data_IF_094484313035
#
_entry.id   IF_094484313035
#
_cell.length_a   1.000
_cell.length_b   1.000
_cell.length_c   1.000
_cell.angle_alpha   90.00
_cell.angle_beta   90.00
_cell.angle_gamma   90.00
#
_symmetry.space_group_name_H-M   'P 1'
#
loop_
_entity.id
_entity.type
_entity.pdbx_description
1 polymer ?
#
# COMPACT_ATOMS: atom_id res chain seq x y z
N UNK A 1 43.13 19.80 -13.68
CA UNK A 1 42.20 19.39 -14.17
C UNK A 1 42.64 17.18 -14.55
N UNK A 2 43.36 17.07 -15.09
CA UNK A 2 43.62 15.59 -15.09
C UNK A 2 43.19 14.66 -13.50
N UNK A 3 43.66 15.29 -12.54
CA UNK A 3 43.83 14.55 -11.19
C UNK A 3 41.79 14.49 -11.06
N UNK A 4 41.17 15.39 -11.37
CA UNK A 4 39.76 15.46 -11.16
C UNK A 4 38.93 14.61 -12.00
N UNK A 5 39.50 14.30 -13.09
CA UNK A 5 38.60 13.14 -14.23
C UNK A 5 39.04 12.19 -13.31
N UNK A 6 40.25 11.41 -13.18
CA UNK A 6 40.59 10.41 -12.74
C UNK A 6 39.58 9.70 -11.10
N UNK A 7 39.54 10.54 -10.31
CA UNK A 7 38.77 10.68 -9.12
C UNK A 7 36.99 10.17 -9.52
N UNK A 8 37.07 11.36 -9.95
CA UNK A 8 35.88 10.75 -10.78
C UNK A 8 35.27 9.52 -11.41
N UNK A 9 36.05 9.16 -12.22
CA UNK A 9 36.58 7.81 -13.32
C UNK A 9 36.23 6.91 -12.04
N UNK A 10 36.97 7.00 -10.91
CA UNK A 10 37.11 5.73 -10.15
C UNK A 10 35.75 5.44 -9.11
N UNK A 11 35.10 6.60 -8.90
CA UNK A 11 33.72 7.23 -7.93
C UNK A 11 32.55 6.36 -8.69
N UNK A 12 32.70 7.05 -10.00
CA UNK A 12 31.11 6.06 -11.05
C UNK A 12 31.83 4.53 -10.60
N UNK A 13 32.90 4.22 -11.10
CA UNK A 13 32.96 2.61 -11.33
C UNK A 13 32.48 1.85 -9.50
N UNK A 14 32.69 2.46 -9.26
CA UNK A 14 32.82 1.88 -7.27
C UNK A 14 30.67 2.22 -7.00
N UNK A 15 30.27 3.33 -7.85
CA UNK A 15 29.21 3.27 -7.78
C UNK A 15 28.26 2.05 -8.41
N UNK A 16 28.79 1.94 -9.87
CA UNK A 16 28.34 1.22 -10.84
C UNK A 16 28.75 -0.78 -10.02
N UNK A 17 29.76 -0.80 -9.78
CA UNK A 17 30.34 -2.40 -8.78
C UNK A 17 28.64 -2.32 -7.71
N UNK A 18 28.92 -1.52 -6.99
CA UNK A 18 27.68 -1.85 -5.85
C UNK A 18 26.13 -1.48 -6.55
N UNK A 19 26.05 -1.15 -7.52
CA UNK A 19 24.57 -0.81 -7.90
C UNK A 19 24.52 -2.09 -8.52
N UNK A 20 25.49 -3.02 -9.12
CA UNK A 20 25.52 -4.33 -9.99
C UNK A 20 25.20 -5.14 -8.76
N UNK A 21 25.47 -5.34 -7.31
CA UNK A 21 25.74 -5.82 -6.53
C UNK A 21 24.14 -6.11 -5.99
N UNK A 22 23.42 -5.01 -5.79
CA UNK A 22 22.33 -4.95 -5.23
C UNK A 22 21.45 -5.59 -6.34
N UNK A 23 21.70 -5.41 -7.50
CA UNK A 23 20.32 -6.00 -8.54
C UNK A 23 20.75 -7.29 -8.41
N UNK A 24 21.66 -7.66 -8.46
CA UNK A 24 22.24 -9.09 -8.71
C UNK A 24 21.61 -9.82 -7.12
N UNK A 25 21.57 -9.58 -6.41
CA UNK A 25 21.07 -9.76 -4.84
C UNK A 25 19.35 -9.84 -4.99
N UNK A 26 18.82 -8.73 -5.71
CA UNK A 26 17.84 -8.65 -5.01
C UNK A 26 16.37 -9.06 -6.85
N UNK A 27 17.39 -8.96 -8.18
CA UNK A 27 16.43 -9.00 -9.39
C UNK A 27 15.39 -10.19 -9.50
N UNK A 28 15.53 -11.33 -8.62
CA UNK A 28 14.52 -12.55 -9.08
C UNK A 28 13.12 -12.21 -7.88
N UNK A 29 13.22 -10.75 -7.13
CA UNK A 29 12.15 -11.15 -5.96
C UNK A 29 11.44 -9.33 -6.26
N UNK A 30 12.42 -8.62 -6.71
CA UNK A 30 11.63 -7.27 -6.72
C UNK A 30 11.69 -6.55 -8.03
N UNK A 31 13.08 -7.26 -9.14
CA UNK A 31 12.53 -6.39 -10.85
C UNK A 31 11.11 -6.73 -10.92
N UNK A 32 10.84 -5.74 -11.83
CA UNK A 32 9.94 -5.24 -12.67
C UNK A 32 10.09 -5.45 -13.82
N UNK A 33 9.16 -6.40 -14.80
CA UNK A 33 9.52 -6.03 -16.43
C UNK A 33 9.00 -4.86 -17.09
N UNK A 34 9.65 -3.62 -16.33
CA UNK A 34 9.64 -2.47 -17.21
C UNK A 34 11.15 -1.94 -17.85
N UNK A 35 10.51 -1.01 -19.14
CA UNK A 35 11.87 -0.19 -19.58
C UNK A 35 11.89 1.05 -18.17
N UNK A 36 13.65 0.78 -17.92
CA UNK A 36 14.21 1.88 -16.86
C UNK A 36 13.75 3.10 -17.67
N UNK A 37 13.07 4.03 -16.88
CA UNK A 37 12.62 5.37 -17.60
C UNK A 37 14.23 6.26 -17.81
N UNK A 38 14.37 6.80 -18.51
CA UNK A 38 15.65 7.20 -18.85
C UNK A 38 15.68 9.02 -18.71
N UNK A 39 15.92 8.63 -17.31
CA UNK A 39 15.70 9.97 -16.21
C UNK A 39 17.27 9.77 -15.74
N UNK A 40 18.03 10.81 -15.25
CA UNK A 40 19.03 11.39 -15.02
C UNK A 40 19.02 11.69 -13.31
N UNK A 41 19.03 10.70 -13.07
CA UNK A 41 18.72 10.97 -11.58
C UNK A 41 19.97 11.67 -10.93
N UNK A 42 20.38 12.80 -10.51
CA UNK A 42 21.45 13.29 -9.89
C UNK A 42 21.40 12.75 -8.52
N UNK A 43 22.25 12.04 -7.95
CA UNK A 43 22.60 11.18 -6.62
C UNK A 43 23.34 13.08 -6.03
N UNK A 44 23.57 12.66 -4.65
CA UNK A 44 24.29 13.33 -3.65
C UNK A 44 25.51 13.07 -3.97
N UNK A 45 26.55 13.99 -4.87
CA UNK A 45 27.85 13.51 -5.02
C UNK A 45 28.79 12.88 -4.47
N UNK A 46 28.65 13.01 -2.80
CA UNK A 46 29.24 12.47 -1.77
C UNK A 46 29.22 11.32 -1.47
N UNK A 47 27.49 10.79 -1.68
CA UNK A 47 26.73 9.66 -1.02
C UNK A 47 26.87 8.60 -2.13
N UNK A 48 28.20 7.55 -2.15
CA UNK A 48 28.37 6.47 -2.94
C UNK A 48 27.37 5.30 -3.10
N UNK A 49 26.78 5.26 -1.56
CA UNK A 49 25.80 4.11 -1.35
C UNK A 49 24.13 4.59 -1.64
N UNK A 50 23.91 5.98 -1.47
CA UNK A 50 23.05 6.65 -2.36
C UNK A 50 22.72 6.56 -3.45
N UNK A 51 24.02 6.98 -4.12
CA UNK A 51 24.16 6.81 -5.34
C UNK A 51 23.65 5.36 -5.99
N UNK A 52 24.78 4.43 -5.92
CA UNK A 52 24.54 3.43 -5.76
C UNK A 52 23.15 2.32 -5.74
N UNK A 53 22.27 2.84 -4.91
CA UNK A 53 21.44 2.16 -4.37
C UNK A 53 19.95 2.78 -5.52
N UNK A 54 20.12 4.51 -5.86
CA UNK A 54 19.36 4.83 -6.18
C UNK A 54 19.72 4.04 -7.93
N UNK A 55 21.21 3.80 -8.57
CA UNK A 55 20.90 3.66 -9.49
C UNK A 55 20.47 2.03 -9.85
N UNK A 56 20.73 1.54 -9.07
CA UNK A 56 20.50 -0.27 -8.32
C UNK A 56 18.33 -0.34 -7.99
N UNK A 57 17.80 0.65 -7.99
CA UNK A 57 16.36 0.93 -7.67
C UNK A 57 15.85 1.18 -9.14
N UNK A 58 15.98 1.96 -9.79
CA UNK A 58 15.87 2.35 -11.09
C UNK A 58 15.78 0.64 -12.20
N UNK A 59 16.71 0.67 -11.86
CA UNK A 59 17.13 -0.81 -12.78
C UNK A 59 16.29 -1.93 -12.49
N UNK A 60 15.83 -1.63 -11.14
CA UNK A 60 14.73 -3.07 -11.11
C UNK A 60 13.68 -2.15 -10.93
N UNK A 61 13.24 -0.82 -11.84
CA UNK A 61 11.88 -0.92 -12.08
C UNK A 61 11.10 -0.50 -11.32
N UNK A 62 12.29 0.42 -10.23
CA UNK A 62 11.18 1.57 -8.74
C UNK A 62 11.08 2.77 -10.21
N UNK A 63 9.80 3.38 -9.86
CA UNK A 63 10.01 4.98 -10.34
C UNK A 63 10.17 5.69 -9.40
N UNK A 64 10.96 7.25 -10.34
CA UNK A 64 11.16 7.56 -9.52
C UNK A 64 11.44 8.03 -8.06
N UNK A 65 10.43 8.59 -7.69
CA UNK A 65 9.66 8.94 -6.25
C UNK A 65 10.48 7.49 -5.49
N UNK A 66 9.42 5.97 -5.85
CA UNK A 66 10.28 5.40 -5.06
C UNK A 66 11.79 5.04 -4.69
N UNK A 67 12.45 5.04 -5.84
CA UNK A 67 13.71 5.01 -5.91
C UNK A 67 14.53 5.65 -4.97
N UNK A 68 14.47 6.79 -5.01
CA UNK A 68 14.83 8.24 -4.18
C UNK A 68 14.22 7.67 -2.89
N UNK A 69 13.48 7.20 -2.35
CA UNK A 69 13.00 6.53 -0.74
C UNK A 69 14.02 5.52 -0.64
N UNK A 70 14.00 4.51 -1.64
CA UNK A 70 15.14 3.42 -1.49
C UNK A 70 16.49 3.58 -1.18
N UNK A 71 17.11 4.85 -2.18
CA UNK A 71 18.35 5.23 -2.01
C UNK A 71 18.85 5.76 -0.58
N UNK A 72 17.81 6.84 -0.26
CA UNK A 72 17.80 7.25 1.15
C UNK A 72 18.14 6.05 2.67
N UNK A 73 17.14 4.80 2.35
CA UNK A 73 16.92 4.06 3.17
C UNK A 73 18.05 3.53 2.82
N UNK A 74 18.73 3.29 1.85
CA UNK A 74 20.22 2.04 2.30
C UNK A 74 21.36 3.28 2.63
N UNK A 75 21.41 4.87 2.49
CA UNK A 75 22.32 5.23 2.89
C UNK A 75 22.27 5.42 4.61
N UNK A 76 21.08 5.67 5.30
CA UNK A 76 20.50 5.68 6.56
C UNK A 76 20.82 4.39 7.12
N UNK A 77 20.35 3.20 6.41
CA UNK A 77 21.05 1.69 7.03
C UNK A 77 22.24 1.92 7.16
N UNK A 78 23.13 2.08 6.04
CA UNK A 78 24.48 1.77 6.15
C UNK A 78 25.23 2.74 7.13
N UNK A 79 24.82 3.98 7.14
CA UNK A 79 25.12 4.66 8.34
C UNK A 79 24.99 4.39 9.94
N UNK A 80 23.61 3.61 9.96
CA UNK A 80 23.12 3.38 11.23
C UNK A 80 24.17 1.58 11.30
N UNK A 81 24.51 1.08 10.57
CA UNK A 81 25.23 -0.16 10.41
C UNK A 81 26.61 -0.16 10.47
N UNK A 82 27.03 1.03 10.07
CA UNK A 82 28.35 0.80 9.94
C UNK A 82 29.03 0.17 8.68
N UNK A 83 28.12 -0.36 7.61
CA UNK A 83 28.48 -1.21 6.52
C UNK A 83 27.74 -1.43 5.45
N UNK A 84 27.83 -1.22 4.73
CA UNK A 84 26.97 -1.65 3.09
C UNK A 84 26.94 -2.96 2.77
N UNK A 85 25.51 -3.57 2.96
CA UNK A 85 25.32 -5.04 2.43
C UNK A 85 24.40 -4.75 1.41
N UNK A 86 25.03 -5.52 -0.02
CA UNK A 86 23.83 -5.47 -1.21
C UNK A 86 22.84 -6.44 -1.13
N UNK A 87 23.36 -7.44 -0.42
CA UNK A 87 22.15 -8.40 -0.32
C UNK A 87 21.07 -8.28 0.91
N UNK A 88 20.97 -7.27 1.50
CA UNK A 88 19.94 -6.58 2.74
C UNK A 88 19.24 -5.68 2.75
N UNK A 89 17.81 -5.53 1.71
CA UNK A 89 17.52 -4.87 1.40
C UNK A 89 16.50 -3.96 2.58
N UNK A 90 17.21 -2.53 2.50
CA UNK A 90 16.13 -1.63 3.78
C UNK A 90 14.77 -2.00 3.86
N UNK A 91 14.40 -2.38 4.97
CA UNK A 91 13.00 -2.64 5.78
C UNK A 91 13.04 -2.06 7.22
N UNK A 92 13.93 -1.24 7.60
CA UNK A 92 13.58 -0.53 8.75
C UNK A 92 12.79 0.76 8.47
N UNK A 93 11.46 0.81 9.28
CA UNK A 93 10.73 2.45 9.30
C UNK A 93 11.74 3.68 9.46
N UNK A 94 12.99 3.49 10.44
CA UNK A 94 13.70 4.81 10.71
C UNK A 94 14.59 5.16 9.35
N UNK A 95 15.22 3.86 8.66
CA UNK A 95 15.77 4.07 7.70
C UNK A 95 15.03 4.59 6.54
N UNK A 96 13.68 4.84 6.31
CA UNK A 96 12.80 5.55 5.35
C UNK A 96 12.66 6.91 6.00
N UNK A 97 12.58 7.45 7.39
CA UNK A 97 12.42 7.86 7.88
C UNK A 97 10.76 8.50 8.46
N UNK A 98 10.14 6.89 8.62
CA UNK A 98 8.89 7.04 9.45
C UNK A 98 8.91 7.17 11.14
N UNK A 99 7.79 7.93 11.57
CA UNK A 99 8.00 8.32 12.68
C UNK A 99 7.23 7.14 13.18
N UNK A 100 8.21 7.27 14.85
CA UNK A 100 7.73 5.84 15.57
C UNK A 100 6.70 6.09 16.37
N UNK A 101 5.99 4.66 16.89
CA UNK A 101 4.99 4.43 17.13
C UNK A 101 4.91 4.69 19.25
N UNK A 102 3.81 4.46 19.95
CA UNK A 102 2.68 5.03 19.41
C UNK A 102 2.54 6.46 19.17
N UNK A 103 1.74 6.94 18.81
CA UNK A 103 1.32 8.53 17.83
C UNK A 103 -0.05 8.64 18.38
N UNK A 104 0.30 10.57 18.99
CA UNK A 104 -1.08 10.98 19.53
C UNK A 104 -2.11 11.80 18.55
N UNK A 105 -1.49 11.41 17.50
CA UNK A 105 -2.56 11.84 15.89
C UNK A 105 -2.79 10.93 15.58
N UNK A 106 -2.53 9.84 15.48
CA UNK A 106 -3.30 8.34 15.15
C UNK A 106 -4.86 8.75 14.73
N UNK A 107 -5.51 8.27 13.98
CA UNK A 107 -6.87 7.52 13.48
C UNK A 107 -7.29 6.58 14.18
N UNK A 108 -8.20 6.29 14.83
CA UNK A 108 -8.38 5.03 15.57
C UNK A 108 -8.16 4.14 14.83
N UNK A 109 -7.60 3.01 16.06
CA UNK A 109 -7.27 1.56 15.20
C UNK A 109 -7.95 0.84 14.89
N UNK A 110 -7.67 0.04 13.86
CA UNK A 110 -8.45 -0.92 13.12
C UNK A 110 -7.71 -2.34 14.10
N UNK A 111 -8.28 -3.99 13.90
CA UNK A 111 -7.71 -4.87 14.34
C UNK A 111 -6.63 -5.37 13.66
N UNK A 112 -5.41 -5.71 14.33
CA UNK A 112 -4.18 -6.11 13.01
C UNK A 112 -4.49 -6.64 11.98
N UNK A 113 -5.65 -7.68 11.69
CA UNK A 113 -6.26 -8.02 10.46
C UNK A 113 -7.52 -7.73 10.24
N UNK A 114 -7.56 -7.22 9.37
CA UNK A 114 -9.07 -7.01 8.49
C UNK A 114 -9.64 -7.62 7.83
N UNK A 115 -8.80 -8.89 7.62
CA UNK A 115 -9.33 -10.36 6.94
C UNK A 115 -9.56 -10.39 5.60
N UNK A 116 -10.72 -11.07 5.06
CA UNK A 116 -11.29 -10.90 3.62
C UNK A 116 -12.33 -9.47 3.62
N UNK A 117 -11.53 -8.68 3.13
CA UNK A 117 -11.37 -7.31 2.41
C UNK A 117 -12.69 -7.20 0.89
N UNK A 118 -13.94 -6.80 1.22
CA UNK A 118 -14.42 -7.02 -0.02
C UNK A 118 -14.61 -5.66 -0.45
N UNK A 119 -14.15 -5.37 -1.35
CA UNK A 119 -14.61 -3.67 -2.05
C UNK A 119 -15.65 -3.75 -2.96
N UNK A 120 -17.17 -3.35 -3.33
CA UNK A 120 -18.31 -3.64 -4.02
C UNK A 120 -18.92 -2.18 -4.63
N UNK A 121 -19.49 -2.70 -5.84
CA UNK A 121 -19.65 -0.90 -6.55
C UNK A 121 -20.45 -0.50 -6.09
N UNK A 122 -21.65 -0.80 -5.23
CA UNK A 122 -23.06 -0.42 -4.72
C UNK A 122 -23.77 -0.88 -3.16
N UNK A 123 -24.43 -0.75 -2.91
CA UNK A 123 -25.24 -1.02 -1.27
C UNK A 123 -25.41 -2.60 -1.48
N UNK A 124 -26.05 -2.90 -2.46
CA UNK A 124 -26.54 -4.31 -2.43
C UNK A 124 -25.80 -5.25 -2.82
N UNK A 125 -24.46 -5.30 -3.60
CA UNK A 125 -23.14 -6.13 -3.59
C UNK A 125 -22.44 -6.24 -2.04
N UNK A 126 -22.73 -4.40 -1.32
CA UNK A 126 -22.36 -4.44 0.08
C UNK A 126 -22.43 -5.24 1.14
N UNK A 127 -23.76 -4.82 1.14
CA UNK A 127 -24.64 -5.85 1.96
C UNK A 127 -24.83 -7.00 1.70
N UNK A 128 -24.68 -7.40 0.74
CA UNK A 128 -24.72 -9.40 0.41
C UNK A 128 -23.38 -9.62 1.19
N UNK A 129 -22.27 -9.08 1.07
CA UNK A 129 -20.90 -9.52 1.16
C UNK A 129 -21.24 -9.54 2.70
N UNK A 130 -21.88 -8.33 3.18
CA UNK A 130 -21.46 -8.66 4.74
C UNK A 130 -22.28 -9.63 5.51
N UNK A 131 -23.79 -9.79 4.94
CA UNK A 131 -24.20 -10.34 5.37
C UNK A 131 -24.02 -12.11 5.33
N UNK A 132 -22.63 -12.62 4.26
CA UNK A 132 -22.67 -13.62 4.00
C UNK A 132 -20.98 -13.93 4.90
N UNK A 133 -20.69 -13.22 5.77
CA UNK A 133 -19.80 -12.94 6.43
C UNK A 133 -18.01 -12.40 6.51
N UNK A 134 -18.57 -11.90 5.26
CA UNK A 134 -17.22 -11.21 5.16
C UNK A 134 -16.55 -9.94 6.07
N UNK A 135 -15.68 -9.97 6.78
CA UNK A 135 -15.58 -9.31 8.47
C UNK A 135 -15.16 -7.70 7.77
N UNK A 136 -14.37 -7.19 6.50
CA UNK A 136 -14.43 -5.80 6.26
C UNK A 136 -15.18 -5.91 4.99
N UNK A 137 -15.83 -4.70 4.39
CA UNK A 137 -16.26 -4.52 3.35
C UNK A 137 -16.31 -2.79 3.57
N UNK A 138 -16.08 -2.79 2.17
CA UNK A 138 -15.68 -1.36 1.73
C UNK A 138 -17.23 -0.92 0.29
N UNK A 139 -17.70 -0.02 0.62
CA UNK A 139 -18.92 0.95 -0.36
C UNK A 139 -17.41 1.75 -1.59
N UNK A 140 -17.39 1.03 -2.57
CA UNK A 140 -16.96 2.16 -3.93
C UNK A 140 -17.97 2.61 -4.95
N UNK A 141 -19.15 3.48 -4.49
CA UNK A 141 -19.92 3.65 -5.40
C UNK A 141 -19.46 4.76 -6.50
N UNK A 142 -19.07 4.70 -7.33
CA UNK A 142 -18.07 5.85 -8.28
C UNK A 142 -19.48 6.64 -9.14
N UNK A 143 -20.10 7.90 -8.65
CA UNK A 143 -21.26 8.29 -9.48
C UNK A 143 -20.84 9.95 -9.22
N UNK A 144 -21.45 11.05 -9.83
CA UNK A 144 -21.33 12.09 -9.91
C UNK A 144 -22.64 12.76 -9.55
N UNK A 145 -23.71 12.03 -9.46
CA UNK A 145 -24.85 12.24 -8.65
C UNK A 145 -24.99 12.48 -7.06
N UNK A 146 -24.79 13.45 -6.78
CA UNK A 146 -24.43 13.31 -5.18
C UNK A 146 -25.95 13.13 -4.37
N UNK A 147 -27.50 12.44 -4.79
CA UNK A 147 -28.18 12.34 -4.50
C UNK A 147 -28.32 10.88 -4.48
N UNK A 148 -27.76 10.02 -5.41
CA UNK A 148 -27.59 8.92 -5.98
C UNK A 148 -26.26 8.48 -4.54
N UNK A 149 -25.22 9.09 -4.66
CA UNK A 149 -23.83 8.97 -3.61
C UNK A 149 -24.62 8.74 -2.19
N UNK A 150 -25.53 9.49 -1.77
CA UNK A 150 -26.08 9.75 -0.53
C UNK A 150 -27.09 8.51 -0.09
N UNK A 151 -27.93 8.27 -1.33
CA UNK A 151 -28.71 6.99 -0.79
C UNK A 151 -27.96 6.12 -0.86
N UNK A 152 -26.92 5.44 -1.84
CA UNK A 152 -25.77 4.36 -1.62
C UNK A 152 -25.13 4.03 -0.34
N UNK A 153 -24.80 5.35 0.36
CA UNK A 153 -23.76 5.41 1.50
C UNK A 153 -25.10 5.16 3.10
N UNK A 154 -26.07 5.56 2.82
CA UNK A 154 -27.38 5.40 4.11
C UNK A 154 -27.60 4.40 3.61
N UNK A 155 -28.49 3.87 2.37
CA UNK A 155 -28.49 2.29 2.02
C UNK A 155 -27.81 1.32 2.49
N UNK A 156 -26.40 1.35 2.71
CA UNK A 156 -24.83 0.40 2.58
C UNK A 156 -25.04 0.48 4.38
N UNK A 157 -24.90 1.47 4.90
CA UNK A 157 -24.73 1.66 6.42
C UNK A 157 -25.76 1.05 7.48
N UNK A 158 -26.99 1.22 6.99
CA UNK A 158 -28.81 0.40 7.28
C UNK A 158 -28.47 -0.85 7.53
N UNK A 159 -27.88 -1.55 6.15
CA UNK A 159 -28.21 -2.61 5.30
C UNK A 159 -27.08 -3.55 6.25
N UNK A 160 -25.89 -2.63 6.78
CA UNK A 160 -24.29 -3.61 7.50
C UNK A 160 -24.81 -3.99 8.47
N UNK A 161 -25.72 -2.82 9.32
CA UNK A 161 -26.10 -3.15 10.74
C UNK A 161 -26.33 -4.50 11.36
N UNK A 162 -25.64 -5.12 12.58
CA UNK A 162 -26.24 -6.32 12.90
C UNK A 162 -25.31 -7.12 12.36
N UNK A 163 -24.61 -7.10 10.86
CA UNK A 163 -23.78 -8.26 10.69
C UNK A 163 -22.34 -8.66 11.11
N UNK A 164 -21.80 -7.78 11.82
CA UNK A 164 -20.46 -7.40 12.35
C UNK A 164 -19.37 -6.77 11.71
N UNK A 165 -19.63 -6.69 10.54
CA UNK A 165 -19.01 -6.36 9.46
C UNK A 165 -18.47 -4.89 9.58
N UNK A 166 -17.16 -4.65 9.21
CA UNK A 166 -16.81 -3.34 9.28
C UNK A 166 -16.41 -2.56 8.22
N UNK A 167 -17.61 -1.58 8.32
CA UNK A 167 -18.25 -0.87 6.44
C UNK A 167 -17.16 0.34 6.70
N UNK A 168 -16.18 0.25 5.38
CA UNK A 168 -15.26 1.50 5.10
C UNK A 168 -16.22 2.12 3.83
N UNK A 169 -16.40 3.31 3.77
CA UNK A 169 -16.99 4.40 2.13
C UNK A 169 -15.91 4.80 1.77
N UNK A 170 -15.76 4.75 0.20
CA UNK A 170 -14.50 5.18 -0.13
C UNK A 170 -14.84 6.86 -0.71
N UNK A 171 -14.13 7.47 -0.55
CA UNK A 171 -14.11 8.75 -1.14
C UNK A 171 -14.64 9.88 -0.08
N UNK A 172 -16.02 9.31 0.27
CA UNK A 172 -17.33 10.13 0.71
C UNK A 172 -17.07 10.28 2.10
N UNK A 173 -16.23 10.93 2.58
CA UNK A 173 -15.51 10.92 3.81
C UNK A 173 -16.88 12.08 4.97
N UNK A 174 -17.42 12.75 4.52
CA UNK A 174 -18.14 13.55 4.82
C UNK A 174 -19.95 12.61 5.05
N UNK A 175 -20.32 11.85 3.86
CA UNK A 175 -21.42 11.21 4.25
C UNK A 175 -20.80 10.31 4.81
N UNK A 176 -19.58 9.54 5.11
CA UNK A 176 -19.27 8.49 6.26
C UNK A 176 -19.71 8.75 7.88
N UNK A 177 -19.17 10.25 7.63
CA UNK A 177 -19.28 11.02 8.94
C UNK A 177 -21.04 11.24 9.41
N UNK A 178 -21.59 11.74 8.86
CA UNK A 178 -23.30 11.73 8.88
C UNK A 178 -23.62 10.54 9.08
N UNK A 179 -23.33 9.45 7.87
CA UNK A 179 -24.14 8.21 8.26
C UNK A 179 -23.29 7.27 9.64
N UNK A 180 -22.66 7.40 10.07
CA UNK A 180 -22.06 7.16 11.37
C UNK A 180 -21.03 5.13 10.81
N UNK A 181 -20.51 5.22 9.57
CA UNK A 181 -19.59 4.53 9.29
C UNK A 181 -18.55 3.87 9.90
N UNK A 182 -17.84 2.58 9.79
CA UNK A 182 -16.90 2.32 10.72
C UNK A 182 -15.83 3.21 10.27
N UNK A 183 -15.45 3.85 8.98
CA UNK A 183 -14.04 4.13 8.49
C UNK A 183 -14.33 4.88 7.04
N UNK A 184 -13.50 5.67 6.74
CA UNK A 184 -13.05 5.75 5.52
C UNK A 184 -12.17 5.25 4.77
N UNK A 185 -12.20 5.24 3.56
CA UNK A 185 -11.15 4.78 2.70
C UNK A 185 -10.94 5.84 1.71
N UNK A 186 -9.42 6.18 1.15
CA UNK A 186 -9.21 7.71 0.81
C UNK A 186 -7.86 6.72 -0.52
N UNK A 187 -7.95 7.15 -1.86
CA UNK A 187 -6.96 7.45 -2.68
C UNK A 187 -5.92 8.09 -2.53
N UNK A 188 -4.82 8.28 -3.52
CA UNK A 188 -3.88 9.40 -3.23
C UNK A 188 -4.26 10.95 -3.89
N UNK A 189 -4.64 10.50 -4.94
CA UNK A 189 -5.48 11.89 -5.53
C UNK A 189 -6.96 12.49 -4.35
N UNK A 190 -7.26 11.60 -3.88
CA UNK A 190 -8.53 12.46 -2.96
C UNK A 190 -8.07 12.63 -1.65
N UNK A 191 -6.61 11.95 -0.98
CA UNK A 191 -5.82 12.45 0.18
C UNK A 191 -5.16 13.65 0.00
N UNK A 192 -4.27 14.04 -1.44
CA UNK A 192 -4.24 15.12 -1.68
C UNK A 192 -5.01 16.58 -1.93
N UNK A 193 -6.37 15.71 -1.96
CA UNK A 193 -7.72 16.90 -1.70
C UNK A 193 -8.24 17.52 -0.33
N UNK A 194 -7.82 16.60 0.24
CA UNK A 194 -8.23 16.79 1.76
C UNK A 194 -7.44 18.13 2.06
N UNK A 195 -8.20 19.37 3.05
CA UNK A 195 -7.57 19.71 4.10
C UNK A 195 -7.41 19.36 5.14
N UNK A 196 -6.63 19.79 5.77
CA UNK A 196 -6.24 19.80 7.19
C UNK A 196 -7.71 19.63 8.48
N UNK A 197 -8.34 20.34 8.00
CA UNK A 197 -9.97 20.47 8.73
C UNK A 197 -10.49 19.70 8.58
N UNK A 198 -10.61 19.27 7.10
CA UNK A 198 -11.99 17.45 6.85
C UNK A 198 -10.85 16.73 7.54
N UNK A 199 -9.38 16.29 7.04
CA UNK A 199 -8.78 15.29 8.45
C UNK A 199 -9.30 14.96 10.16
N UNK A 200 -9.40 16.34 10.15
CA UNK A 200 -9.93 16.79 11.83
C UNK A 200 -10.74 16.11 11.70
N UNK A 201 -11.59 16.53 11.12
CA UNK A 201 -13.09 16.38 11.43
C UNK A 201 -13.72 14.85 11.23
N UNK A 202 -12.78 13.78 10.24
CA UNK A 202 -13.01 12.34 10.26
C UNK A 202 -12.14 11.68 11.80
N UNK A 203 -11.11 12.53 12.12
CA UNK A 203 -10.76 11.51 13.43
C UNK A 203 -11.47 12.70 14.40
N UNK A 204 -12.38 13.44 14.80
CA UNK A 204 -13.18 14.13 16.16
C UNK A 204 -14.35 13.42 16.17
N UNK A 205 -14.77 12.82 14.76
CA UNK A 205 -15.99 12.04 14.62
C UNK A 205 -15.57 10.20 15.03
N UNK A 206 -14.69 10.05 15.53
CA UNK A 206 -14.24 8.68 15.34
C UNK A 206 -13.77 7.49 14.69
N UNK A 207 -14.19 8.20 13.41
CA UNK A 207 -13.82 7.17 12.11
C UNK A 207 -12.51 6.84 11.55
N UNK A 208 -12.02 5.57 11.52
CA UNK A 208 -11.06 4.72 10.83
C UNK A 208 -10.62 5.46 9.61
N UNK A 209 -9.07 5.59 9.24
CA UNK A 209 -8.90 5.98 7.66
C UNK A 209 -7.88 4.90 7.43
N UNK A 210 -8.62 4.13 6.51
CA UNK A 210 -7.77 3.68 5.34
C UNK A 210 -7.44 4.70 3.74
N UNK A 211 -5.89 3.64 3.90
CA UNK A 211 -4.97 4.82 2.82
C UNK A 211 -4.46 3.65 1.93
N UNK A 212 -5.11 3.73 0.48
CA UNK A 212 -4.70 3.38 -0.65
C UNK A 212 -3.04 4.13 -0.96
N UNK A 213 -1.62 2.78 -1.36
CA UNK A 213 -0.76 2.79 -1.54
C UNK A 213 -0.13 2.04 -2.64
N UNK A 214 0.82 2.93 -3.81
CA UNK A 214 1.44 1.45 -4.98
C UNK A 214 2.87 1.96 -4.96
N UNK A 215 3.46 2.07 -4.06
CA UNK A 215 5.14 1.76 -3.50
C UNK A 215 5.41 3.05 -2.37
N UNK A 216 6.76 2.92 -2.29
CA UNK A 216 7.49 3.67 -1.20
C UNK A 216 6.96 5.04 -1.03
N UNK A 217 6.92 5.89 -1.75
CA UNK A 217 6.45 7.61 -1.52
C UNK A 217 5.15 7.77 -1.38
N UNK A 218 4.60 6.80 -1.79
CA UNK A 218 3.06 6.49 -0.67
C UNK A 218 3.15 6.35 0.07
N UNK A 219 3.41 5.42 0.58
CA UNK A 219 3.46 4.60 2.44
C UNK A 219 3.80 5.35 3.14
N UNK A 220 4.91 6.59 2.58
CA UNK A 220 5.85 7.38 3.31
C UNK A 220 4.95 8.58 3.73
N UNK A 221 4.01 8.94 2.11
CA UNK A 221 2.69 10.10 3.04
C UNK A 221 1.86 9.65 3.52
N UNK A 222 1.26 8.55 3.04
CA UNK A 222 0.67 7.78 4.26
C UNK A 222 0.27 7.70 5.61
N UNK A 223 2.28 7.44 6.35
CA UNK A 223 2.53 7.11 7.38
C UNK A 223 2.75 8.52 7.61
N UNK A 224 2.88 10.02 7.37
CA UNK A 224 2.67 10.90 7.92
C UNK A 224 0.86 11.62 8.07
N UNK A 225 0.26 10.88 7.71
CA UNK A 225 -1.23 11.04 8.14
C UNK A 225 -1.42 9.95 9.64
N UNK A 226 -0.58 9.35 9.46
CA UNK A 226 -1.21 7.99 10.87
C UNK A 226 -2.19 7.17 10.38
N UNK A 227 -2.63 6.63 9.23
CA UNK A 227 -3.89 6.12 9.24
C UNK A 227 -4.51 4.95 10.19
N UNK A 228 -5.22 4.33 10.04
CA UNK A 228 -5.97 3.26 10.95
C UNK A 228 -5.02 1.66 9.98
N UNK A 229 -5.22 2.08 8.55
CA UNK A 229 -4.36 1.03 7.65
C UNK A 229 -4.09 1.18 6.82
N UNK A 230 -2.98 0.51 5.73
CA UNK A 230 -2.44 1.18 4.87
C UNK A 230 -2.94 -0.40 3.63
N UNK A 231 -3.58 0.04 2.78
CA UNK A 231 -4.11 -0.91 1.24
C UNK A 231 -2.26 -0.93 0.47
N UNK A 232 -2.15 -2.01 0.10
CA UNK A 232 -0.75 -2.01 -0.82
C UNK A 232 -1.17 -2.54 -2.28
N UNK A 233 -0.76 -2.11 -3.31
CA UNK A 233 -1.20 -2.60 -4.80
C UNK A 233 -0.98 -1.83 -5.75
N UNK A 234 -1.45 -1.99 -7.07
CA UNK A 234 -1.90 -3.52 -7.10
C UNK A 234 -1.17 -4.51 -7.28
N UNK A 235 -0.90 -6.13 -6.63
CA UNK A 235 -0.51 -7.17 -6.56
C UNK A 235 -0.13 -7.51 -7.84
N UNK A 236 -1.00 -8.31 -8.51
CA UNK A 236 -1.44 -8.39 -9.65
C UNK A 236 -2.27 -7.98 -10.99
N UNK A 237 -2.20 -8.01 -11.68
CA UNK A 237 -2.73 -7.40 -13.54
C UNK A 237 -4.44 -6.82 -12.41
N UNK A 238 -4.64 -5.88 -12.85
CA UNK A 238 -6.26 -5.69 -12.78
C UNK A 238 -6.72 -4.99 -13.30
N UNK A 239 -8.23 -4.78 -13.92
CA UNK A 239 -8.84 -4.36 -14.71
C UNK A 239 -9.94 -3.16 -14.27
N UNK A 240 -9.75 -3.51 -12.87
CA UNK A 240 -10.87 -2.18 -12.22
C UNK A 240 -10.44 -1.15 -11.44
N UNK A 241 -9.18 -0.63 -12.29
CA UNK A 241 -8.73 0.70 -12.18
C UNK A 241 -7.58 0.64 -12.94
N UNK A 242 -7.80 1.67 -14.01
CA UNK A 242 -6.13 2.14 -14.37
C UNK A 242 -5.22 2.29 -13.52
N UNK A 243 -3.98 1.63 -13.38
CA UNK A 243 -3.04 2.04 -12.82
C UNK A 243 -1.57 2.47 -13.32
N UNK A 244 -1.18 3.81 -12.73
CA UNK A 244 -0.40 4.75 -13.37
C UNK A 244 1.26 3.63 -13.36
N UNK A 245 1.17 2.48 -12.12
CA UNK A 245 2.28 2.10 -11.87
C UNK A 245 2.00 0.13 -12.27
N UNK A 246 2.55 -0.35 -13.17
CA UNK A 246 3.25 -1.73 -13.20
C UNK A 246 2.91 -2.40 -11.75
N UNK A 247 1.99 -3.57 -12.07
CA UNK A 247 1.64 -4.58 -10.51
C UNK A 247 3.16 -4.92 -9.90
N UNK A 248 2.61 -5.00 -8.44
CA UNK A 248 4.11 -4.61 -7.68
C UNK A 248 4.75 -6.03 -7.71
N UNK A 249 3.86 -7.29 -7.49
CA UNK A 249 4.37 -8.56 -7.54
C UNK A 249 4.17 -8.66 -5.80
N UNK A 250 4.54 -10.42 -5.46
CA UNK A 250 4.38 -10.69 -3.84
C UNK A 250 5.90 -10.31 -3.45
N UNK A 251 6.69 -10.31 -4.17
CA UNK A 251 8.12 -9.89 -3.73
C UNK A 251 7.98 -8.68 -3.15
N UNK A 252 7.94 -7.59 -3.85
CA UNK A 252 7.48 -6.11 -3.59
C UNK A 252 6.61 -6.37 -2.39
N UNK A 253 5.24 -6.79 -2.15
CA UNK A 253 4.34 -7.00 -1.47
C UNK A 253 4.96 -7.56 0.12
N UNK A 254 6.03 -8.24 0.07
CA UNK A 254 7.02 -8.72 1.12
C UNK A 254 8.12 -7.25 2.25
N UNK A 255 8.39 -6.89 1.04
CA UNK A 255 9.23 -5.77 1.52
C UNK A 255 8.52 -4.82 1.97
N UNK A 256 7.26 -4.14 1.46
CA UNK A 256 6.51 -3.45 2.05
C UNK A 256 5.81 -3.97 3.32
N UNK A 257 5.20 -4.89 3.22
CA UNK A 257 4.33 -5.53 4.44
C UNK A 257 5.84 -5.18 5.72
N UNK A 258 7.03 -5.50 5.10
CA UNK A 258 7.76 -5.49 6.30
C UNK A 258 8.26 -4.04 6.85
N UNK A 259 7.93 -3.14 6.42
CA UNK A 259 8.21 -1.49 6.42
C UNK A 259 7.10 -0.94 7.29
N UNK A 260 5.79 -1.87 6.57
CA UNK A 260 4.94 -1.13 7.54
C UNK A 260 4.38 -1.86 8.36
N UNK A 261 5.50 -2.79 8.92
CA UNK A 261 4.47 -3.48 10.10
C UNK A 261 3.90 -3.42 11.32
N UNK A 262 4.05 -1.63 11.65
CA UNK A 262 3.22 -1.32 12.46
C UNK A 262 1.91 -0.75 12.24
N UNK A 263 1.68 -0.68 11.24
CA UNK A 263 0.08 -0.74 10.29
C UNK A 263 -0.49 -2.04 10.20
N UNK A 264 -1.91 -2.07 9.93
CA UNK A 264 -2.75 -3.02 9.74
C UNK A 264 -2.37 -3.26 8.32
N UNK A 265 -2.12 -4.00 7.54
CA UNK A 265 -1.85 -3.74 6.12
C UNK A 265 -3.15 -4.81 5.38
N UNK A 266 -3.49 -4.44 4.26
CA UNK A 266 -4.19 -4.88 3.27
C UNK A 266 -3.38 -4.88 1.93
N UNK A 267 -3.21 -6.07 1.17
CA UNK A 267 -2.97 -6.15 -0.32
C UNK A 267 -4.38 -6.56 -0.99
N UNK A 268 -3.80 -5.54 -2.27
CA UNK A 268 -5.20 -5.42 -2.93
C UNK A 268 -4.73 -5.64 -4.33
N UNK A 269 -5.33 -6.27 -5.39
CA UNK A 269 -4.86 -5.98 -7.42
C UNK A 269 -5.15 -7.35 -7.37
N UNK A 270 -5.91 -7.91 -8.31
CA UNK A 270 -5.38 -8.81 -8.52
C UNK A 270 -5.66 -10.63 -8.16
N UNK A 271 -5.72 -10.23 -6.88
CA UNK A 271 -5.79 -11.68 -6.35
C UNK A 271 -7.04 -12.41 -6.58
N UNK A 272 -7.20 -13.79 -6.33
CA UNK A 272 -7.64 -14.83 -6.58
C UNK A 272 -7.31 -15.72 -5.26
N UNK A 273 -7.99 -16.89 -5.28
CA UNK A 273 -7.76 -18.14 -4.10
C UNK A 273 -6.55 -19.10 -4.82
N UNK A 274 -6.13 -18.37 -5.67
CA UNK A 274 -4.74 -19.55 -6.48
C UNK A 274 -3.73 -18.64 -6.02
N UNK A 275 -3.73 -17.53 -5.81
CA UNK A 275 -2.50 -16.71 -5.67
C UNK A 275 -2.41 -16.37 -4.45
N UNK A 276 -3.15 -16.59 -3.38
CA UNK A 276 -3.48 -16.44 -2.16
C UNK A 276 -2.45 -16.51 -1.26
N UNK A 277 -2.02 -17.76 -1.02
CA UNK A 277 -0.77 -18.36 -0.21
C UNK A 277 0.84 -17.75 -0.35
N UNK A 278 0.78 -17.32 -1.84
CA UNK A 278 2.29 -16.36 -2.41
C UNK A 278 1.53 -15.06 -1.76
N UNK A 279 0.74 -14.20 -1.66
CA UNK A 279 0.63 -13.19 -0.51
C UNK A 279 0.56 -13.24 0.35
N UNK A 280 -0.08 -14.35 1.26
CA UNK A 280 0.31 -14.14 2.49
C UNK A 280 1.30 -14.90 3.19
N UNK A 281 2.22 -15.51 2.44
CA UNK A 281 3.75 -15.62 2.68
C UNK A 281 4.66 -14.04 2.66
N UNK A 282 4.13 -12.81 2.20
CA UNK A 282 4.27 -11.91 2.79
C UNK A 282 4.56 -11.22 3.70
N UNK A 283 3.80 -11.64 4.74
CA UNK A 283 3.31 -11.39 5.89
C UNK A 283 2.11 -10.25 6.06
N UNK A 284 1.88 -10.05 4.98
CA UNK A 284 -0.01 -9.33 5.30
C UNK A 284 -1.32 -10.37 5.80
N UNK A 285 -1.67 -9.52 6.64
CA UNK A 285 -2.82 -10.40 6.99
C UNK A 285 -3.98 -9.90 6.67
N UNK A 286 -4.55 -9.46 5.44
CA UNK A 286 -5.65 -9.11 5.14
C UNK A 286 -5.71 -8.81 3.17
N UNK A 287 -6.34 -9.37 2.82
CA UNK A 287 -6.68 -9.63 1.47
C UNK A 287 -7.71 -8.47 0.85
N UNK A 288 -7.71 -7.75 0.44
CA UNK A 288 -9.28 -6.71 -0.85
C UNK A 288 -9.42 -7.54 -1.77
N UNK A 289 -10.63 -8.04 -2.18
CA UNK A 289 -11.07 -8.86 -3.48
C UNK A 289 -12.22 -8.32 -3.80
N UNK A 290 -12.44 -8.06 -5.01
CA UNK A 290 -13.37 -7.60 -5.67
C UNK A 290 -14.22 -8.90 -6.84
N UNK A 291 -13.17 -9.02 -7.94
CA UNK A 291 -14.50 -10.13 -8.83
C UNK A 291 -14.32 -11.09 -8.69
N UNK A 292 -13.11 -12.17 -7.67
CA UNK A 292 -13.68 -12.96 -7.43
C UNK A 292 -14.84 -13.39 -6.46
N UNK A 293 -15.06 -12.39 -5.54
CA UNK A 293 -16.46 -12.54 -5.01
C UNK A 293 -17.47 -12.25 -5.72
N UNK A 294 -17.76 -11.33 -6.63
CA UNK A 294 -18.70 -11.19 -7.60
C UNK A 294 -19.01 -12.36 -8.30
N UNK A 295 -18.18 -12.53 -8.99
CA UNK A 295 -18.30 -13.79 -10.12
C UNK A 295 -18.66 -15.39 -9.44
N UNK A 296 -18.82 -15.26 -8.24
CA UNK A 296 -19.32 -16.71 -7.21
C UNK A 296 -20.58 -17.29 -7.63
N UNK A 297 -20.80 -18.34 -7.98
CA UNK A 297 -22.12 -18.51 -8.11
C UNK A 297 -22.32 -18.49 -6.65
N UNK A 298 -22.18 -19.15 -5.82
CA UNK A 298 -22.46 -19.43 -4.49
C UNK A 298 -21.42 -18.56 -3.46
N UNK A 299 -22.10 -17.54 -3.29
CA UNK A 299 -21.67 -16.51 -2.31
C UNK A 299 -21.37 -16.67 -0.80
N UNK A 300 -22.25 -17.08 -0.24
CA UNK A 300 -21.94 -17.57 1.00
C UNK A 300 -20.54 -18.73 0.95
N UNK A 301 -20.59 -19.65 0.00
CA UNK A 301 -19.33 -21.21 -0.01
C UNK A 301 -17.95 -20.27 -0.13
N UNK A 302 -18.29 -19.17 -0.90
CA UNK A 302 -17.09 -18.74 -1.57
C UNK A 302 -16.15 -18.04 -0.24
N UNK A 303 -17.07 -16.61 0.13
CA UNK A 303 -16.85 -16.37 1.47
C UNK A 303 -15.98 -16.87 2.73
N UNK A 304 -16.90 -18.22 2.80
CA UNK A 304 -16.72 -19.26 3.70
C UNK A 304 -15.30 -19.82 3.40
N UNK A 305 -14.54 -20.14 2.07
CA UNK A 305 -13.45 -20.39 1.88
C UNK A 305 -12.78 -19.88 1.56
N UNK A 306 -12.48 -18.22 1.59
CA UNK A 306 -11.92 -16.77 1.66
C UNK A 306 -11.57 -16.81 3.21
N UNK A 307 -12.50 -16.99 4.04
CA UNK A 307 -12.13 -16.42 5.32
C UNK A 307 -11.68 -17.95 6.44
N UNK A 308 -11.76 -19.27 5.65
CA UNK A 308 -11.06 -20.27 6.19
C UNK A 308 -9.67 -20.03 5.78
N UNK A 309 -9.07 -19.82 4.23
CA UNK A 309 -7.79 -19.96 4.08
C UNK A 309 -7.06 -19.09 4.64
N UNK A 310 -7.72 -17.62 4.46
CA UNK A 310 -7.07 -16.48 5.96
C UNK A 310 -6.61 -16.37 7.14
N UNK A 311 -7.67 -17.64 7.59
CA UNK A 311 -7.74 -18.14 9.22
C UNK A 311 -6.46 -19.51 9.53
N UNK A 312 -6.04 -19.77 8.75
CA UNK A 312 -5.28 -21.26 8.46
C UNK A 312 -3.40 -20.64 8.14
N UNK A 313 -3.51 -19.29 8.73
CA UNK A 313 -2.17 -18.50 8.90
C UNK A 313 -1.95 -17.67 10.09
#
# INVERSE_FOLDING_TARGET
>A
MIVNRHTELNQSMHVEAMAQSIVLAHHATLALPVEPQAQALKGDAGDLVFAAALLAAHRLGFVPADALCVAQAWSRQALRTGEFHPGQWPTEPADFGMRPWPRSDAFEPCPASLGLYAVMPDAAWTIRMARAGVPTVQLRFKSTDVTAVRAEVMATVAGVQGTGARLFINDHWALAIEAGAYGVHLGQEDLQAMTPASLKAIRDAGLRLGLSTHGYAEMLIADQHSPSYIAMGAVFPTTLKQMATAPQGTGRLAVYSKLLREYPRVAIGGIDQASLPAVLASGVGSVGVVRALMAAEDTPAEVAAWNAALNAV
#
